data_IF_192442864081
#
_entry.id   IF_192442864081
#
_cell.length_a   1.000
_cell.length_b   1.000
_cell.length_c   1.000
_cell.angle_alpha   90.00
_cell.angle_beta   90.00
_cell.angle_gamma   90.00
#
_symmetry.space_group_name_H-M   'P 1'
#
loop_
_entity.id
_entity.type
_entity.pdbx_description
1 polymer ?
#
# COMPACT_ATOMS: atom_id res chain seq x y z
N UNK A 1 37.65 1.32 49.41
CA UNK A 1 37.34 0.36 48.21
C UNK A 1 36.07 0.94 47.57
N UNK A 2 35.86 1.65 46.38
CA UNK A 2 34.78 1.84 45.90
C UNK A 2 33.81 1.44 45.04
N UNK A 3 32.79 0.16 45.35
CA UNK A 3 32.35 -0.42 44.09
C UNK A 3 31.63 0.28 43.31
N UNK A 4 32.12 0.30 41.89
CA UNK A 4 31.17 1.12 40.90
C UNK A 4 30.41 -0.06 40.46
N UNK A 5 28.88 -0.08 40.43
CA UNK A 5 28.11 -0.89 39.27
C UNK A 5 27.57 -0.46 38.55
N UNK A 6 27.80 -0.48 37.39
CA UNK A 6 27.96 -0.53 35.89
C UNK A 6 26.12 -1.51 36.49
N UNK A 7 25.04 -0.92 36.25
CA UNK A 7 23.49 -0.93 35.86
C UNK A 7 23.84 -0.82 33.90
N UNK A 8 23.67 -1.85 33.26
CA UNK A 8 23.58 -2.00 32.01
C UNK A 8 22.22 -2.06 31.85
N UNK A 9 21.71 -1.57 31.61
CA UNK A 9 20.31 -1.05 30.70
C UNK A 9 20.22 -1.88 29.32
N UNK A 10 20.16 -3.01 29.48
CA UNK A 10 19.79 -3.45 27.77
C UNK A 10 18.21 -3.23 27.57
N UNK A 11 17.93 -1.54 26.63
CA UNK A 11 16.74 -1.93 26.14
C UNK A 11 16.90 -2.62 25.23
N UNK A 12 15.76 -3.83 24.97
CA UNK A 12 15.38 -4.32 23.88
C UNK A 12 15.06 -3.73 23.23
N UNK A 13 15.24 -2.58 22.61
CA UNK A 13 14.56 -2.05 21.59
C UNK A 13 14.09 -3.11 20.67
N UNK A 14 12.92 -3.23 20.90
CA UNK A 14 11.99 -4.21 19.83
C UNK A 14 11.44 -3.84 18.66
N UNK A 15 12.88 -3.21 18.07
CA UNK A 15 12.52 -2.48 16.35
C UNK A 15 11.80 -3.66 15.76
N UNK A 16 10.34 -3.47 15.63
CA UNK A 16 9.06 -4.16 14.65
C UNK A 16 9.48 -4.54 13.25
N UNK A 17 10.56 -5.11 13.21
CA UNK A 17 10.78 -5.51 11.62
C UNK A 17 10.07 -5.23 10.70
N UNK A 18 8.85 -4.39 10.48
CA UNK A 18 8.08 -4.41 9.20
C UNK A 18 8.30 -3.99 7.48
N UNK A 19 8.41 -5.32 6.78
CA UNK A 19 9.07 -5.49 5.63
C UNK A 19 7.54 -5.58 4.69
N UNK A 20 7.85 -4.54 3.24
CA UNK A 20 7.25 -5.18 2.16
C UNK A 20 7.69 -6.03 1.26
N UNK A 21 7.31 -7.08 1.01
CA UNK A 21 7.93 -7.52 -0.65
C UNK A 21 6.81 -7.84 -1.36
N UNK A 22 7.19 -7.28 -2.46
CA UNK A 22 6.37 -7.04 -3.91
C UNK A 22 6.66 -8.05 -4.86
N UNK A 23 6.14 -8.89 -5.61
CA UNK A 23 5.93 -8.85 -6.83
C UNK A 23 6.20 -8.36 -8.16
N UNK A 24 7.22 -8.34 -8.38
CA UNK A 24 7.39 -7.43 -9.90
C UNK A 24 6.60 -7.71 -11.16
N UNK A 25 6.09 -8.66 -11.12
CA UNK A 25 5.09 -9.14 -12.52
C UNK A 25 3.51 -9.30 -12.30
N UNK A 26 4.10 -9.96 -11.57
CA UNK A 26 1.98 -9.49 -11.01
C UNK A 26 1.24 -8.68 -10.03
N UNK A 27 2.02 -7.91 -9.06
CA UNK A 27 2.02 -6.63 -8.22
C UNK A 27 1.60 -6.81 -7.37
N UNK A 28 1.30 -8.04 -6.72
CA UNK A 28 1.18 -8.55 -5.34
C UNK A 28 1.80 -8.04 -4.39
N UNK A 29 1.62 -7.64 -3.36
CA UNK A 29 2.43 -7.73 -1.94
C UNK A 29 2.54 -8.27 -1.15
N UNK A 30 3.40 -8.78 0.05
CA UNK A 30 2.98 -8.85 1.31
C UNK A 30 3.45 -8.56 2.64
N UNK A 31 3.26 -7.74 3.23
CA UNK A 31 3.37 -6.86 4.73
C UNK A 31 3.79 -8.24 5.56
N UNK A 32 5.24 -7.99 6.28
CA UNK A 32 5.52 -9.00 7.26
C UNK A 32 6.08 -8.03 8.16
N UNK A 33 5.64 -8.74 9.61
CA UNK A 33 6.29 -8.02 10.73
C UNK A 33 7.18 -9.30 11.53
N UNK A 34 8.03 -8.87 11.68
CA UNK A 34 9.17 -9.87 12.27
C UNK A 34 9.21 -11.12 11.72
N UNK A 35 9.76 -11.05 10.19
CA UNK A 35 9.45 -12.18 9.59
C UNK A 35 8.64 -13.05 9.89
N UNK A 36 6.77 -12.64 10.19
CA UNK A 36 5.86 -13.56 9.58
C UNK A 36 5.33 -12.54 8.44
N UNK A 37 4.48 -12.90 7.67
CA UNK A 37 3.37 -12.97 6.82
C UNK A 37 1.95 -12.45 7.85
N UNK A 38 1.92 -11.17 7.63
CA UNK A 38 0.73 -10.56 8.73
C UNK A 38 -0.14 -9.99 7.42
N UNK A 39 0.14 -9.63 6.14
CA UNK A 39 -0.64 -9.04 5.36
C UNK A 39 -0.29 -9.51 4.17
N UNK A 40 -1.20 -9.62 2.95
CA UNK A 40 -1.14 -9.90 1.72
C UNK A 40 -2.13 -9.00 0.75
N UNK A 41 -1.76 -8.43 0.01
CA UNK A 41 -2.60 -7.79 -1.43
C UNK A 41 -3.62 -8.52 -1.43
N UNK A 42 -4.74 -7.86 -1.73
CA UNK A 42 -5.69 -8.14 -2.60
C UNK A 42 -5.39 -7.61 -4.23
N UNK A 43 -6.24 -7.86 -4.89
CA UNK A 43 -6.35 -6.97 -6.82
C UNK A 43 -6.48 -5.63 -6.00
N UNK A 44 -5.96 -4.63 -7.36
CA UNK A 44 -5.96 -3.35 -7.04
C UNK A 44 -6.78 -3.02 -8.39
N UNK A 45 -8.26 -2.53 -7.56
CA UNK A 45 -9.32 -1.62 -8.78
C UNK A 45 -9.43 -0.60 -8.03
N UNK A 46 -10.06 0.46 -9.33
CA UNK A 46 -10.65 1.78 -9.86
C UNK A 46 -12.52 1.52 -9.81
N UNK A 47 -13.04 2.68 -9.95
CA UNK A 47 -14.07 2.80 -10.13
C UNK A 47 -14.08 4.37 -11.36
N UNK A 48 -14.99 3.87 -12.20
CA UNK A 48 -14.48 5.10 -13.22
C UNK A 48 -15.54 5.31 -14.64
N UNK A 49 -15.96 6.29 -14.45
CA UNK A 49 -17.05 6.35 -15.87
C UNK A 49 -18.34 5.23 -15.93
N UNK A 50 -19.02 5.04 -14.52
CA UNK A 50 -19.69 3.66 -14.23
C UNK A 50 -19.30 2.49 -14.22
N UNK A 51 -18.10 1.98 -14.26
CA UNK A 51 -17.24 0.95 -14.62
C UNK A 51 -16.31 0.88 -13.46
N UNK A 52 -16.02 -0.35 -13.18
CA UNK A 52 -14.74 -1.13 -12.25
C UNK A 52 -13.73 -1.49 -13.33
N UNK A 53 -12.58 -0.87 -13.05
CA UNK A 53 -10.83 -1.83 -14.26
C UNK A 53 -11.00 -2.46 -12.49
N UNK A 54 -10.13 -3.47 -13.07
CA UNK A 54 -9.49 -4.58 -11.88
C UNK A 54 -8.35 -5.00 -12.52
N UNK A 55 -7.50 -4.97 -11.32
CA UNK A 55 -6.18 -6.03 -11.79
C UNK A 55 -6.29 -7.35 -12.01
N UNK A 56 -7.45 -8.08 -11.51
CA UNK A 56 -7.98 -9.27 -11.13
C UNK A 56 -8.62 -9.96 -12.84
N UNK A 57 -9.47 -9.12 -13.24
CA UNK A 57 -10.45 -8.77 -14.51
C UNK A 57 -9.22 -9.05 -15.87
N UNK A 58 -8.38 -8.17 -15.52
CA UNK A 58 -7.38 -7.54 -16.63
C UNK A 58 -7.64 -5.91 -17.76
N UNK A 59 -9.00 -5.58 -16.87
CA UNK A 59 -9.31 -4.33 -17.38
C UNK A 59 -8.01 -3.45 -16.93
N UNK A 60 -7.45 -3.26 -15.78
CA UNK A 60 -6.53 -2.82 -15.01
C UNK A 60 -5.09 -2.89 -15.24
N UNK A 61 -4.43 -3.82 -15.98
CA UNK A 61 -2.88 -4.48 -16.39
C UNK A 61 -2.05 -3.54 -15.60
N UNK A 62 -1.30 -4.33 -14.50
CA UNK A 62 0.03 -3.92 -14.17
C UNK A 62 1.03 -3.87 -15.59
N UNK A 63 1.95 -2.67 -15.96
CA UNK A 63 2.23 -2.90 -17.17
C UNK A 63 4.05 -2.40 -16.64
N UNK A 64 3.80 -1.90 -15.58
CA UNK A 64 5.70 -1.46 -14.75
C UNK A 64 5.69 -1.75 -13.61
N UNK A 65 6.89 -1.96 -13.12
CA UNK A 65 7.18 -1.75 -11.46
C UNK A 65 8.59 -1.53 -11.31
N UNK A 66 8.31 -0.09 -10.67
CA UNK A 66 9.22 1.03 -10.58
C UNK A 66 10.05 1.10 -9.06
N UNK A 67 10.86 1.40 -8.77
CA UNK A 67 11.79 1.46 -7.29
C UNK A 67 12.25 2.97 -7.28
N UNK A 68 11.55 3.18 -6.18
CA UNK A 68 12.47 4.81 -5.80
C UNK A 68 12.84 5.04 -4.46
N UNK A 69 13.53 5.86 -4.23
CA UNK A 69 13.90 6.23 -2.69
C UNK A 69 14.03 7.76 -3.05
N UNK A 70 14.37 7.93 -1.36
CA UNK A 70 14.52 9.38 -1.02
C UNK A 70 14.23 9.81 0.95
N UNK A 71 14.57 10.83 1.10
CA UNK A 71 14.59 11.32 2.50
C UNK A 71 13.57 12.52 2.53
N UNK A 72 12.38 12.26 4.08
CA UNK A 72 11.90 12.93 4.42
C UNK A 72 12.17 13.44 5.07
N UNK A 73 12.30 15.14 5.54
CA UNK A 73 13.06 15.67 6.65
C UNK A 73 12.44 15.09 8.29
N UNK A 74 11.23 14.74 8.71
CA UNK A 74 10.58 14.73 9.73
C UNK A 74 10.90 12.62 9.34
N UNK A 75 10.36 11.93 9.19
CA UNK A 75 10.51 10.51 8.61
C UNK A 75 11.59 10.10 8.48
N UNK A 76 12.21 10.46 7.35
CA UNK A 76 13.87 9.97 7.42
C UNK A 76 14.16 9.04 6.08
N UNK A 77 14.81 8.44 5.80
CA UNK A 77 14.97 7.46 4.38
C UNK A 77 13.69 6.78 4.19
N UNK A 78 13.47 6.70 2.89
CA UNK A 78 12.93 6.01 2.35
C UNK A 78 12.78 5.42 1.34
N UNK A 79 12.35 4.06 1.16
CA UNK A 79 12.03 3.27 0.21
C UNK A 79 10.95 3.01 -0.65
N UNK A 80 10.53 3.05 -1.76
CA UNK A 80 9.36 2.61 -2.61
C UNK A 80 8.83 1.89 -3.71
N UNK A 81 8.45 1.20 -4.20
CA UNK A 81 7.98 0.43 -4.89
C UNK A 81 6.97 0.52 -5.68
N UNK A 82 6.65 1.58 -6.71
CA UNK A 82 5.47 2.02 -7.88
C UNK A 82 5.13 0.59 -8.79
N UNK A 83 3.85 0.25 -8.07
CA UNK A 83 2.84 -0.58 -9.68
C UNK A 83 2.31 0.32 -10.48
N UNK A 84 2.62 0.14 -11.45
CA UNK A 84 2.30 1.21 -13.05
C UNK A 84 1.54 0.43 -13.51
N UNK A 85 -0.24 0.79 -13.32
CA UNK A 85 -1.16 0.21 -13.98
C UNK A 85 -1.43 1.38 -15.06
N UNK A 86 -1.85 0.54 -16.17
CA UNK A 86 -2.53 1.66 -17.62
C UNK A 86 -4.04 1.33 -17.28
N UNK A 87 -4.59 2.54 -17.63
CA UNK A 87 -6.25 2.72 -17.43
C UNK A 87 -6.75 3.09 -18.92
N UNK A 88 -7.10 2.55 -19.60
CA UNK A 88 -8.08 3.02 -20.86
C UNK A 88 -9.47 3.25 -20.47
N UNK A 89 -9.56 4.96 -20.84
CA UNK A 89 -10.66 5.28 -19.90
C UNK A 89 -10.90 7.02 -21.07
N UNK A 90 -12.32 5.78 -21.64
CA UNK A 90 -13.16 7.49 -22.62
C UNK A 90 -12.21 7.43 -23.54
N UNK A 91 -11.42 6.87 -23.91
CA UNK A 91 -10.41 6.45 -25.13
C UNK A 91 -8.82 7.06 -25.13
N UNK A 92 -8.85 7.75 -23.79
CA UNK A 92 -7.42 8.00 -23.66
C UNK A 92 -6.89 7.10 -23.07
N UNK A 93 -5.88 6.63 -23.07
CA UNK A 93 -4.43 6.12 -22.66
C UNK A 93 -3.68 6.88 -20.86
N UNK A 94 -4.49 6.60 -20.32
CA UNK A 94 -3.37 7.25 -18.88
C UNK A 94 -2.84 6.28 -17.93
N UNK A 95 -1.80 6.85 -16.84
CA UNK A 95 -1.25 5.84 -15.82
C UNK A 95 -1.86 5.82 -14.58
N UNK A 96 -2.17 5.05 -13.84
CA UNK A 96 -2.37 4.56 -12.16
C UNK A 96 -1.17 4.05 -11.41
N UNK A 97 -1.11 4.90 -10.59
CA UNK A 97 0.10 4.45 -10.39
C UNK A 97 -0.38 4.19 -8.44
N UNK A 98 -0.01 3.15 -7.56
CA UNK A 98 -0.36 2.47 -6.50
C UNK A 98 1.60 2.74 -6.17
N UNK A 99 1.69 3.01 -4.79
CA UNK A 99 3.24 3.22 -4.47
C UNK A 99 3.20 2.72 -2.99
N UNK A 100 3.75 1.81 -2.62
CA UNK A 100 3.95 1.29 -1.80
C UNK A 100 5.26 1.93 -0.83
N UNK A 101 5.40 2.44 0.13
CA UNK A 101 6.81 3.12 0.59
C UNK A 101 7.01 2.65 1.73
N UNK A 102 8.07 2.23 1.93
CA UNK A 102 9.00 1.61 3.01
C UNK A 102 9.71 2.86 3.73
N UNK A 103 9.64 3.24 5.20
CA UNK A 103 10.40 3.41 5.95
C UNK A 103 11.73 3.47 6.47
N UNK A 104 12.54 3.56 6.68
CA UNK A 104 13.82 3.15 7.55
C UNK A 104 13.94 3.74 8.65
N UNK A 105 13.76 4.60 9.07
CA UNK A 105 13.81 5.38 10.54
C UNK A 105 12.85 4.97 11.34
N UNK A 106 12.22 4.72 10.91
CA UNK A 106 10.99 4.46 11.80
C UNK A 106 10.08 3.07 10.95
N UNK A 107 9.43 2.36 12.04
CA UNK A 107 8.92 1.07 11.46
C UNK A 107 7.38 1.52 11.19
N UNK A 108 7.66 1.98 10.06
CA UNK A 108 6.00 2.16 9.32
C UNK A 108 6.02 2.39 7.60
N UNK A 109 5.03 1.89 7.10
CA UNK A 109 4.71 1.33 5.33
C UNK A 109 3.34 2.97 5.41
N UNK A 110 3.83 3.18 4.12
CA UNK A 110 2.46 4.53 3.65
C UNK A 110 2.13 3.56 2.27
N UNK A 111 0.96 3.95 1.82
CA UNK A 111 0.42 3.37 0.45
C UNK A 111 0.11 4.61 0.41
N UNK A 112 0.40 5.43 -1.37
CA UNK A 112 -0.51 6.48 -2.03
C UNK A 112 -1.05 5.76 -3.35
N UNK A 113 -1.96 6.65 -3.99
CA UNK A 113 -2.51 6.30 -4.88
C UNK A 113 -2.61 7.82 -5.84
N UNK A 114 -1.95 7.40 -7.15
CA UNK A 114 -1.39 8.72 -7.99
C UNK A 114 -2.65 8.24 -9.22
N UNK A 115 -3.82 8.64 -9.65
CA UNK A 115 -4.92 8.32 -10.51
C UNK A 115 -4.54 9.47 -11.78
N UNK A 116 -3.26 10.12 -12.43
CA UNK A 116 -2.67 10.29 -13.36
C UNK A 116 -3.51 11.71 -13.55
N UNK A 117 -3.47 12.48 -14.63
CA UNK A 117 -3.89 13.99 -15.24
C UNK A 117 -5.10 13.83 -15.70
N UNK A 118 -6.12 13.20 -15.40
CA UNK A 118 -7.67 13.07 -15.56
C UNK A 118 -8.21 13.49 -14.23
N UNK A 119 -9.02 14.42 -14.57
CA UNK A 119 -9.89 14.20 -12.64
C UNK A 119 -10.99 13.36 -12.77
N UNK A 120 -10.79 12.23 -12.00
CA UNK A 120 -11.56 11.72 -11.89
C UNK A 120 -13.09 12.28 -11.16
N UNK A 121 -13.80 12.91 -11.71
CA UNK A 121 -14.79 13.45 -10.71
C UNK A 121 -15.51 12.95 -10.31
N UNK A 122 -15.01 11.85 -8.73
CA UNK A 122 -15.86 11.61 -7.82
C UNK A 122 -15.00 10.98 -7.04
N UNK A 123 -13.76 11.80 -6.44
CA UNK A 123 -12.79 11.41 -5.55
C UNK A 123 -13.16 11.92 -4.20
N UNK A 124 -14.24 11.79 -3.83
CA UNK A 124 -14.84 12.24 -2.44
C UNK A 124 -15.00 10.79 -1.56
N UNK A 125 -13.21 10.59 -0.93
CA UNK A 125 -13.31 9.86 0.20
C UNK A 125 -14.26 9.80 1.01
N UNK A 126 -15.35 8.65 1.20
CA UNK A 126 -16.85 8.05 1.58
C UNK A 126 -18.01 8.82 1.06
N UNK A 127 -17.65 9.16 -0.28
CA UNK A 127 -19.24 8.86 -0.99
C UNK A 127 -19.65 7.55 -1.30
N UNK A 128 -20.89 7.53 -0.95
CA UNK A 128 -21.12 6.13 -1.75
C UNK A 128 -21.30 5.93 -3.10
N UNK A 129 -21.78 7.26 -3.79
CA UNK A 129 -22.52 7.23 -5.27
C UNK A 129 -20.88 7.45 -6.46
N UNK A 130 -19.66 7.84 -5.93
CA UNK A 130 -18.57 8.33 -6.35
C UNK A 130 -16.98 7.40 -6.30
N UNK A 131 -16.29 7.36 -6.81
CA UNK A 131 -15.18 6.34 -7.11
C UNK A 131 -14.61 5.81 -6.00
N UNK A 132 -14.82 4.42 -6.18
CA UNK A 132 -14.25 3.68 -5.18
C UNK A 132 -13.26 2.96 -5.82
N UNK A 133 -11.67 3.09 -4.87
CA UNK A 133 -10.50 2.72 -5.06
C UNK A 133 -10.43 1.79 -3.91
N UNK A 134 -9.92 0.44 -4.52
CA UNK A 134 -9.48 -1.00 -3.70
C UNK A 134 -8.01 -0.82 -4.21
N UNK A 135 -7.15 0.38 -3.14
CA UNK A 135 -5.71 0.41 -2.89
C UNK A 135 -5.60 1.29 -1.97
N UNK A 136 -4.87 0.85 -0.92
CA UNK A 136 -4.29 -0.66 -0.90
C UNK A 136 -5.67 -1.65 -0.69
N UNK A 137 -5.43 -2.58 -0.57
CA UNK A 137 -6.32 -3.55 -0.71
C UNK A 137 -5.64 -4.88 -0.22
N UNK A 138 -6.50 -5.55 1.34
CA UNK A 138 -5.36 -6.96 1.70
C UNK A 138 -6.78 -8.11 1.71
N UNK A 139 -6.36 -9.02 1.48
CA UNK A 139 -7.11 -10.35 1.77
C UNK A 139 -7.26 -10.76 2.84
N UNK A 140 -8.24 -11.23 3.74
CA UNK A 140 -8.80 -11.94 4.51
C UNK A 140 -8.85 -13.15 4.26
N UNK A 141 -7.48 -13.98 5.41
CA UNK A 141 -7.22 -15.03 5.38
C UNK A 141 -7.92 -16.02 5.64
N UNK A 142 -8.51 -17.17 4.77
CA UNK A 142 -9.63 -17.71 4.75
C UNK A 142 -9.15 -18.88 6.22
N UNK A 143 -9.88 -19.01 7.27
CA UNK A 143 -9.71 -19.96 7.68
C UNK A 143 -10.38 -21.78 7.99
N UNK A 144 -11.56 -21.40 6.91
CA UNK A 144 -11.62 -22.81 6.24
C UNK A 144 -12.29 -22.56 4.89
N UNK A 145 -12.35 -23.56 4.52
CA UNK A 145 -12.92 -23.57 2.83
C UNK A 145 -14.68 -22.89 2.58
N UNK A 146 -14.93 -22.94 3.80
CA UNK A 146 -16.43 -21.98 3.80
C UNK A 146 -16.31 -20.41 4.08
N UNK A 147 -15.21 -20.42 4.23
CA UNK A 147 -14.61 -18.68 4.53
C UNK A 147 -14.81 -17.54 3.45
N UNK A 148 -16.06 -17.17 2.84
CA UNK A 148 -16.05 -16.35 2.17
C UNK A 148 -15.79 -14.77 2.61
N UNK A 149 -14.89 -14.48 3.14
CA UNK A 149 -15.04 -13.25 3.82
C UNK A 149 -13.67 -12.16 2.41
N UNK A 150 -13.99 -11.27 2.03
CA UNK A 150 -13.68 -11.13 1.23
C UNK A 150 -12.14 -10.07 1.31
N UNK A 151 -12.18 -8.99 1.10
CA UNK A 151 -11.09 -7.87 1.49
C UNK A 151 -11.09 -6.86 1.94
N UNK A 152 -10.33 -6.00 2.69
CA UNK A 152 -10.67 -4.81 3.27
C UNK A 152 -9.73 -3.71 2.48
N UNK A 153 -10.02 -2.66 2.49
CA UNK A 153 -9.22 -1.17 2.40
C UNK A 153 -9.28 -0.14 3.47
N UNK A 154 -7.77 0.21 3.16
CA UNK A 154 -7.71 1.16 4.18
C UNK A 154 -8.25 2.94 3.63
N UNK A 155 -8.49 3.62 3.95
CA UNK A 155 -9.22 5.00 3.84
C UNK A 155 -7.71 5.99 5.17
N UNK A 156 -7.43 7.09 4.43
CA UNK A 156 -6.86 7.63 5.81
C UNK A 156 -7.13 9.29 5.26
N UNK A 157 -7.33 10.21 6.34
CA UNK A 157 -8.42 11.52 6.69
C UNK A 157 -6.88 11.88 6.64
N UNK A 158 -6.62 13.16 5.55
CA UNK A 158 -5.72 14.11 5.40
C UNK A 158 -6.28 15.20 6.72
N UNK A 159 -5.50 15.30 7.75
CA UNK A 159 -6.12 16.19 8.94
C UNK A 159 -5.00 17.39 8.71
N UNK A 160 -5.26 18.45 7.95
CA UNK A 160 -4.49 20.01 8.24
C UNK A 160 -4.60 20.67 9.16
N UNK A 161 -4.79 19.99 10.42
CA UNK A 161 -4.59 20.54 11.34
C UNK A 161 -3.11 21.00 12.22
#
# INVERSE_FOLDING_TARGET
MRLVVFVIFLTVECWCDVRVSVDRVSGEYNISVANRIWLRSSHTALYAGERWYSSEDGSLPLIDTRLDQGNDENLGEWNETQLIYRLIFSGTETNVTGRVRQWSSVAAITFHLDIGNEPLTSSDSLSMDEVRTVFPSFSIEQIDMNDHRGYFTYAGEIDFR
#
